data_IF_613377641894
#
_entry.id   IF_613377641894
#
_cell.length_a   1.000
_cell.length_b   1.000
_cell.length_c   1.000
_cell.angle_alpha   90.00
_cell.angle_beta   90.00
_cell.angle_gamma   90.00
#
_symmetry.space_group_name_H-M   'P 1'
#
loop_
_entity.id
_entity.type
_entity.pdbx_description
1 polymer ?
#
# COMPACT_ATOMS: atom_id res chain seq x y z
N UNK A 1 -13.98 -2.49 1.98
CA UNK A 1 -13.16 -1.72 2.94
C UNK A 1 -11.68 -2.52 3.03
N UNK A 2 -10.91 -1.69 2.09
CA UNK A 2 -9.52 -2.68 1.99
C UNK A 2 -8.67 -2.71 3.40
N UNK A 3 -8.82 -3.48 4.23
CA UNK A 3 -7.52 -2.95 5.22
C UNK A 3 -6.60 -3.73 4.59
N UNK A 4 -5.66 -3.28 4.79
CA UNK A 4 -4.03 -3.24 4.19
C UNK A 4 -3.57 -4.83 5.51
N UNK A 5 -3.98 -5.87 5.48
CA UNK A 5 -3.29 -6.55 6.22
C UNK A 5 -2.83 -7.48 5.60
N UNK A 6 -3.36 -7.87 3.91
CA UNK A 6 -2.59 -8.62 2.96
C UNK A 6 -1.15 -8.50 3.14
N UNK A 7 -0.70 -7.47 3.79
CA UNK A 7 0.94 -7.79 3.01
C UNK A 7 1.76 -8.47 4.45
N UNK A 8 0.87 -7.95 5.84
CA UNK A 8 2.09 -8.72 7.12
C UNK A 8 1.30 -10.25 6.81
N UNK A 9 0.07 -10.23 6.21
CA UNK A 9 -0.31 -11.68 6.47
C UNK A 9 0.08 -12.75 5.06
N UNK A 10 0.94 -12.24 4.56
CA UNK A 10 1.63 -13.27 3.97
C UNK A 10 2.87 -13.49 4.38
N UNK A 11 3.28 -12.69 5.43
CA UNK A 11 4.96 -13.01 6.15
C UNK A 11 4.07 -14.20 6.88
N UNK A 12 3.00 -13.85 7.80
CA UNK A 12 2.42 -15.04 8.57
C UNK A 12 2.20 -16.61 8.27
N UNK A 13 1.70 -16.11 7.00
CA UNK A 13 1.76 -17.75 6.25
C UNK A 13 2.93 -18.31 5.80
N UNK A 14 4.31 -17.12 5.62
CA UNK A 14 5.28 -17.79 5.36
C UNK A 14 6.01 -18.66 6.82
N UNK A 15 4.85 -18.42 7.93
CA UNK A 15 5.43 -19.22 8.86
C UNK A 15 7.17 -17.75 9.82
N UNK A 16 6.74 -16.54 9.40
CA UNK A 16 7.63 -15.54 9.96
C UNK A 16 6.92 -14.42 11.24
N UNK A 17 7.58 -13.97 11.61
CA UNK A 17 7.25 -12.82 12.14
C UNK A 17 7.49 -11.53 11.62
N UNK A 18 6.37 -10.47 11.36
CA UNK A 18 6.16 -9.30 10.48
C UNK A 18 6.77 -8.14 11.94
N UNK A 19 7.76 -7.49 11.31
CA UNK A 19 8.48 -6.31 12.11
C UNK A 19 8.06 -5.41 11.30
N UNK A 20 7.43 -4.23 12.30
CA UNK A 20 6.84 -3.01 11.25
C UNK A 20 7.72 -1.60 11.53
N UNK A 21 8.12 -0.82 10.64
CA UNK A 21 8.84 0.08 10.23
C UNK A 21 7.82 1.36 10.41
N UNK A 22 8.40 2.48 10.49
CA UNK A 22 7.34 3.55 10.94
C UNK A 22 6.73 4.30 9.68
N UNK A 23 6.09 4.83 9.70
CA UNK A 23 5.86 5.58 8.37
C UNK A 23 6.20 6.91 8.61
N UNK A 24 6.06 7.44 7.40
CA UNK A 24 6.86 9.25 7.10
C UNK A 24 5.59 10.17 6.89
N UNK A 25 4.90 10.55 7.94
CA UNK A 25 3.92 11.83 7.39
C UNK A 25 3.85 12.17 6.34
N UNK A 26 4.92 12.78 5.91
CA UNK A 26 4.71 13.66 4.47
C UNK A 26 4.51 12.90 3.18
N UNK A 27 5.33 11.71 3.61
CA UNK A 27 4.75 10.41 2.31
C UNK A 27 3.72 9.52 2.38
N UNK A 28 3.35 9.12 3.52
CA UNK A 28 2.72 8.22 3.60
C UNK A 28 3.43 7.01 3.40
N UNK A 29 4.27 6.72 3.00
CA UNK A 29 5.01 5.23 2.82
C UNK A 29 5.70 4.73 4.00
N UNK A 30 6.22 3.96 3.99
CA UNK A 30 7.51 3.25 5.27
C UNK A 30 8.71 4.25 4.88
N UNK A 31 9.23 4.51 6.03
CA UNK A 31 10.18 5.36 6.39
C UNK A 31 11.19 5.01 6.67
N UNK A 32 12.07 5.09 5.61
CA UNK A 32 13.64 4.36 5.70
C UNK A 32 14.29 4.43 6.40
N UNK A 33 14.40 5.85 7.77
CA UNK A 33 15.40 6.06 8.66
C UNK A 33 15.25 5.18 9.97
N UNK A 34 13.40 4.54 10.25
CA UNK A 34 12.92 3.89 10.76
C UNK A 34 13.49 1.82 10.45
N UNK A 35 13.81 1.71 9.98
CA UNK A 35 13.96 0.49 9.23
C UNK A 35 15.20 -0.13 10.12
N UNK A 36 16.94 0.62 10.06
CA UNK A 36 17.44 -0.08 10.17
C UNK A 36 17.52 -0.70 11.88
N UNK A 37 17.20 0.13 12.62
CA UNK A 37 16.33 -0.24 14.14
C UNK A 37 15.97 -1.38 14.21
N UNK A 38 15.29 -1.87 13.04
CA UNK A 38 14.50 -2.74 13.24
C UNK A 38 14.91 -4.29 12.79
N UNK A 39 16.04 -4.07 12.32
CA UNK A 39 16.82 -4.98 12.01
C UNK A 39 17.47 -5.77 12.83
N UNK A 40 17.57 -7.45 12.66
CA UNK A 40 18.06 -8.59 13.69
C UNK A 40 18.45 -9.51 12.69
N UNK A 41 19.44 -10.36 13.30
CA UNK A 41 19.66 -11.18 12.68
C UNK A 41 19.23 -12.57 12.35
N UNK A 42 17.69 -12.46 12.62
CA UNK A 42 16.91 -13.18 12.21
C UNK A 42 15.92 -12.43 10.75
N UNK A 43 16.09 -10.99 10.74
CA UNK A 43 15.48 -10.45 9.66
C UNK A 43 16.10 -11.19 8.66
N UNK A 44 15.21 -10.98 7.03
CA UNK A 44 15.70 -11.93 6.19
C UNK A 44 15.05 -10.73 4.84
N UNK A 45 14.08 -9.95 4.67
CA UNK A 45 13.47 -9.24 4.08
C UNK A 45 13.05 -7.79 4.37
N UNK A 46 13.50 -6.90 3.63
CA UNK A 46 12.00 -5.66 3.55
C UNK A 46 11.32 -5.74 2.88
N UNK A 47 9.83 -5.64 2.95
CA UNK A 47 8.69 -5.44 2.20
C UNK A 47 8.28 -4.13 2.11
N UNK A 48 8.68 -3.12 1.70
CA UNK A 48 7.88 -1.69 0.79
C UNK A 48 7.07 -2.11 0.42
N UNK A 49 5.98 -1.18 1.50
CA UNK A 49 4.59 -1.35 0.50
C UNK A 49 4.61 0.13 -0.77
N UNK A 50 4.23 0.00 -1.59
CA UNK A 50 3.73 1.68 -2.21
C UNK A 50 2.16 1.54 -2.19
N UNK A 51 2.02 2.13 -1.00
CA UNK A 51 0.69 2.32 -0.52
C UNK A 51 -0.06 3.64 -1.42
N UNK A 52 -1.64 3.63 -1.23
CA UNK A 52 -2.00 4.47 -1.93
C UNK A 52 -1.74 4.82 -3.74
N UNK A 53 -0.62 3.40 -4.38
CA UNK A 53 0.15 3.43 -5.77
C UNK A 53 1.31 4.85 -5.71
N UNK A 54 1.67 5.10 -4.15
CA UNK A 54 2.86 6.24 -3.82
C UNK A 54 4.25 5.28 -4.10
N UNK A 55 5.11 5.46 -4.84
CA UNK A 55 6.65 4.99 -5.08
C UNK A 55 6.88 5.17 -3.18
N UNK A 56 8.12 3.88 -2.79
CA UNK A 56 8.41 3.84 -1.54
C UNK A 56 10.16 4.65 -1.81
N UNK A 57 10.83 5.59 -0.91
CA UNK A 57 12.24 5.96 -1.01
C UNK A 57 13.55 4.58 -1.29
N UNK A 58 12.85 4.02 -2.77
CA UNK A 58 14.03 2.97 -2.90
C UNK A 58 15.21 2.84 -3.23
N UNK A 59 15.97 3.99 -3.10
CA UNK A 59 17.43 3.77 -3.23
C UNK A 59 17.78 3.36 -1.85
N UNK A 60 16.68 4.32 -0.44
CA UNK A 60 17.40 3.84 0.92
C UNK A 60 17.00 3.06 1.00
N UNK A 61 16.08 2.03 1.13
CA UNK A 61 15.93 0.59 0.98
C UNK A 61 16.53 0.13 0.56
N UNK A 62 16.82 0.38 -0.41
CA UNK A 62 17.94 -0.84 -1.36
C UNK A 62 19.17 -0.85 -0.90
N UNK A 63 19.84 0.55 -0.08
CA UNK A 63 20.99 0.60 0.44
C UNK A 63 21.09 -0.23 1.64
N UNK A 64 19.84 -0.21 2.54
CA UNK A 64 19.75 -0.82 3.65
C UNK A 64 20.08 -2.47 3.08
N UNK A 65 18.96 -2.32 2.36
CA UNK A 65 19.18 -4.22 2.12
C UNK A 65 19.95 -4.89 1.97
N UNK A 66 21.23 -3.92 0.86
CA UNK A 66 22.25 -4.13 0.43
C UNK A 66 23.76 -4.46 1.66
N UNK A 67 23.25 -3.32 2.61
CA UNK A 67 24.35 -3.09 3.84
C UNK A 67 23.91 -4.45 5.11
N UNK A 68 22.74 -4.79 5.06
CA UNK A 68 22.28 -6.46 6.06
C UNK A 68 22.38 -7.46 5.34
N UNK A 69 22.86 -7.26 3.89
CA UNK A 69 22.45 -8.57 2.67
C UNK A 69 21.01 -9.02 3.31
N UNK A 70 19.76 -8.15 2.88
CA UNK A 70 18.54 -8.50 2.93
C UNK A 70 18.08 -8.64 1.53
N UNK A 71 16.82 -9.42 1.57
CA UNK A 71 16.28 -9.46 0.68
C UNK A 71 15.28 -7.92 0.36
N UNK A 72 14.72 -7.66 -1.15
CA UNK A 72 14.13 -6.95 -0.80
C UNK A 72 12.22 -6.94 -1.90
N UNK A 73 11.29 -7.14 -1.23
CA UNK A 73 10.44 -7.37 -2.14
C UNK A 73 9.28 -6.46 -1.92
N UNK A 74 9.01 -5.87 -3.25
CA UNK A 74 8.05 -4.60 -3.22
C UNK A 74 6.58 -5.53 -3.31
N UNK A 75 5.48 -5.01 -2.40
CA UNK A 75 3.98 -4.69 -2.43
C UNK A 75 3.77 -3.59 -3.69
N UNK A 76 3.54 -3.83 -4.66
CA UNK A 76 3.44 -3.23 -5.64
C UNK A 76 1.82 -3.05 -6.29
N UNK A 77 1.33 -3.99 -5.33
CA UNK A 77 -0.95 -4.35 -5.56
C UNK A 77 -1.32 -2.81 -5.44
N UNK A 78 -0.99 -1.80 -5.47
CA UNK A 78 -1.46 -0.58 -5.74
C UNK A 78 -0.50 0.57 -6.39
N UNK A 79 0.04 -0.32 -7.33
CA UNK A 79 1.23 0.91 -7.87
C UNK A 79 2.22 0.34 -9.26
N UNK A 80 0.39 0.14 -9.99
CA UNK A 80 0.50 -0.54 -11.58
C UNK A 80 0.77 0.81 -12.13
N UNK A 81 1.77 0.73 -12.78
CA UNK A 81 2.66 1.91 -13.65
C UNK A 81 3.45 3.55 -13.00
N UNK A 82 2.60 3.23 -11.41
CA UNK A 82 4.14 3.82 -10.59
C UNK A 82 5.12 3.58 -10.94
N UNK A 83 6.04 5.16 -10.37
CA UNK A 83 7.62 5.60 -11.49
C UNK A 83 8.54 5.90 -9.59
N UNK A 84 9.66 5.61 -10.01
CA UNK A 84 10.55 5.76 -8.73
C UNK A 84 12.04 6.13 -9.50
N UNK A 85 12.24 7.16 -9.56
CA UNK A 85 13.34 7.95 -10.59
C UNK A 85 13.14 7.59 -11.68
N UNK A 86 12.03 7.47 -12.78
CA UNK A 86 11.76 6.59 -14.11
C UNK A 86 11.92 4.89 -14.23
N UNK A 87 11.98 4.11 -13.33
CA UNK A 87 11.65 3.07 -13.06
C UNK A 87 10.73 2.49 -12.49
N UNK A 88 9.65 1.15 -13.19
CA UNK A 88 8.76 0.76 -12.42
C UNK A 88 8.72 0.67 -10.98
N UNK A 89 7.86 0.95 -10.05
CA UNK A 89 7.59 -0.22 -9.27
C UNK A 89 7.25 -0.97 -9.42
N UNK A 90 7.87 -2.29 -8.11
CA UNK A 90 7.90 -3.80 -9.06
C UNK A 90 8.96 -4.23 -9.78
N UNK A 91 9.60 -3.22 -9.89
CA UNK A 91 11.14 -4.00 -10.69
C UNK A 91 12.56 -2.74 -9.90
N UNK A 92 12.13 -2.62 -8.51
CA UNK A 92 13.08 -1.93 -7.84
C UNK A 92 14.02 -2.61 -7.23
N UNK A 93 13.17 -3.92 -6.36
CA UNK A 93 13.72 -4.43 -5.56
C UNK A 93 14.09 -6.42 -5.97
N UNK A 94 14.17 -6.81 -5.21
CA UNK A 94 14.41 -9.04 -6.14
C UNK A 94 13.27 -9.50 -6.32
N UNK A 95 12.08 -9.04 -5.95
CA UNK A 95 10.59 -9.67 -6.69
C UNK A 95 9.86 -8.58 -6.50
N UNK A 96 8.74 -8.09 -7.22
CA UNK A 96 7.53 -6.99 -7.05
C UNK A 96 6.34 -8.18 -7.35
N UNK A 97 5.32 -7.63 -6.18
CA UNK A 97 3.66 -8.15 -6.34
C UNK A 97 2.85 -7.39 -6.71
N UNK A 98 1.88 -7.99 -7.87
CA UNK A 98 1.05 -6.80 -8.06
C UNK A 98 -0.46 -7.98 -7.78
N UNK A 99 -1.42 -7.08 -7.52
CA UNK A 99 -2.90 -7.51 -7.69
C UNK A 99 -3.45 -7.34 -8.64
N UNK A 100 -4.99 -8.34 -8.85
CA UNK A 100 -5.94 -7.95 -10.19
C UNK A 100 -7.33 -8.27 -9.32
N UNK A 101 -7.24 -7.82 -8.27
CA UNK A 101 -8.42 -7.72 -7.40
C UNK A 101 -9.16 -6.47 -7.44
N UNK A 102 -10.71 -6.65 -7.14
CA UNK A 102 -11.49 -5.82 -8.43
C UNK A 102 -11.67 -4.21 -7.95
N UNK A 103 -10.59 -4.25 -6.65
CA UNK A 103 -10.72 -2.40 -6.55
C UNK A 103 -9.20 -1.95 -7.10
N UNK A 104 -8.79 -2.97 -7.77
CA UNK A 104 -7.16 -2.93 -8.52
C UNK A 104 -7.73 -1.62 -9.57
N UNK A 105 -6.64 -1.12 -10.49
CA UNK A 105 -6.86 -0.49 -11.54
C UNK A 105 -6.96 -1.62 -12.61
N UNK A 106 -6.37 -2.57 -12.92
CA UNK A 106 -6.80 -3.54 -13.46
C UNK A 106 -7.16 -4.99 -13.01
N UNK A 107 -8.37 -5.22 -12.83
CA UNK A 107 -8.94 -6.24 -12.15
C UNK A 107 -9.41 -6.89 -13.22
N UNK A 108 -9.34 -8.64 -12.34
CA UNK A 108 -9.57 -9.66 -13.28
C UNK A 108 -10.56 -10.71 -12.00
N UNK A 109 -11.29 -10.00 -11.22
CA UNK A 109 -12.06 -10.44 -9.50
C UNK A 109 -10.93 -11.05 -8.87
N UNK A 110 -10.20 -11.91 -8.59
CA UNK A 110 -9.31 -12.03 -7.97
C UNK A 110 -7.69 -12.55 -8.75
N UNK A 111 -6.68 -11.77 -8.24
CA UNK A 111 -5.22 -12.92 -8.88
C UNK A 111 -4.31 -11.68 -8.13
N UNK A 112 -2.86 -12.35 -9.10
CA UNK A 112 -1.52 -11.23 -8.76
C UNK A 112 -0.99 -11.90 -10.06
N UNK A 113 0.30 -11.16 -10.30
CA UNK A 113 1.60 -11.10 -10.70
C UNK A 113 2.57 -11.07 -9.85
N UNK A 114 3.96 -11.78 -10.48
CA UNK A 114 5.05 -11.73 -9.28
C UNK A 114 6.41 -11.14 -10.65
N UNK A 115 7.34 -10.12 -10.65
CA UNK A 115 7.85 -9.55 -11.28
C UNK A 115 9.17 -9.57 -10.45
N UNK A 116 10.57 -9.94 -11.22
CA UNK A 116 11.83 -9.96 -10.78
C UNK A 116 12.64 -9.68 -12.12
N UNK A 117 13.90 -9.53 -12.01
CA UNK A 117 15.16 -9.80 -12.76
C UNK A 117 15.93 -11.19 -12.58
N UNK A 118 15.89 -11.81 -11.58
CA UNK A 118 16.78 -13.46 -11.32
C UNK A 118 16.10 -14.47 -11.76
N UNK A 119 16.32 -14.84 -13.01
CA UNK A 119 15.67 -16.11 -13.28
C UNK A 119 15.68 -17.63 -12.37
N UNK A 120 16.38 -17.09 -11.76
CA UNK A 120 16.43 -18.73 -10.37
C UNK A 120 15.26 -18.14 -9.32
N UNK A 121 15.01 -16.76 -9.30
CA UNK A 121 13.87 -16.47 -8.16
C UNK A 121 12.70 -16.53 -8.98
N UNK A 122 12.64 -16.43 -10.09
CA UNK A 122 11.24 -16.46 -11.29
C UNK A 122 11.23 -17.84 -11.71
N UNK A 123 11.75 -18.35 -11.59
CA UNK A 123 11.67 -20.49 -11.26
C UNK A 123 11.20 -20.40 -10.58
N UNK A 124 11.56 -20.22 -8.81
CA UNK A 124 11.40 -20.65 -7.62
C UNK A 124 9.23 -20.34 -7.79
N UNK A 125 9.22 -18.72 -8.20
CA UNK A 125 8.19 -18.60 -7.85
C UNK A 125 7.03 -19.43 -9.21
N UNK A 126 7.59 -19.44 -10.07
CA UNK A 126 6.45 -20.45 -10.97
C UNK A 126 6.32 -21.67 -10.79
N UNK A 127 7.46 -22.42 -9.83
CA UNK A 127 7.36 -23.70 -9.25
C UNK A 127 5.79 -23.53 -8.48
N UNK A 128 6.56 -22.48 -7.36
CA UNK A 128 5.92 -22.67 -6.16
C UNK A 128 4.28 -22.58 -6.69
N UNK A 129 3.99 -21.83 -7.46
CA UNK A 129 2.53 -21.44 -8.00
C UNK A 129 2.04 -22.46 -8.70
N UNK A 130 2.27 -23.13 -9.49
CA UNK A 130 2.36 -24.53 -10.01
C UNK A 130 2.48 -25.70 -9.68
N UNK A 131 1.93 -25.91 -8.40
CA UNK A 131 2.04 -27.51 -7.47
C UNK A 131 3.69 -28.24 -7.47
N UNK A 132 4.42 -27.16 -7.73
CA UNK A 132 6.40 -27.77 -7.18
C UNK A 132 6.47 -28.16 -8.36
N UNK A 133 6.29 -27.54 -9.69
CA UNK A 133 6.51 -28.32 -10.83
C UNK A 133 8.13 -27.55 -11.41
N UNK A 134 8.88 -28.28 -11.60
CA UNK A 134 10.02 -27.27 -12.76
C UNK A 134 9.50 -26.33 -13.64
N UNK A 135 10.17 -25.73 -13.52
CA UNK A 135 10.19 -24.90 -14.87
C UNK A 135 11.64 -23.90 -15.38
N UNK A 136 11.33 -23.10 -16.71
CA UNK A 136 12.62 -22.56 -16.84
C UNK A 136 13.86 -23.83 -17.19
N UNK A 137 14.88 -23.16 -16.47
CA UNK A 137 16.42 -24.07 -16.63
C UNK A 137 16.20 -25.22 -15.65
N UNK A 138 15.30 -25.57 -14.73
CA UNK A 138 14.91 -26.27 -14.02
C UNK A 138 14.02 -27.47 -15.12
N UNK A 139 13.71 -27.43 -16.27
CA UNK A 139 12.67 -27.80 -16.91
C UNK A 139 13.29 -29.37 -17.09
N UNK A 140 12.14 -30.64 -16.40
CA UNK A 140 12.64 -32.10 -16.48
C UNK A 140 13.23 -32.50 -15.36
N UNK A 141 13.26 -31.32 -14.50
CA UNK A 141 13.52 -32.08 -13.06
C UNK A 141 12.34 -32.54 -12.29
N UNK A 142 11.58 -32.90 -12.62
CA UNK A 142 10.19 -33.43 -11.82
C UNK A 142 9.55 -32.18 -10.83
N UNK A 143 9.67 -32.26 -10.23
CA UNK A 143 9.21 -31.08 -8.50
C UNK A 143 10.76 -30.61 -8.02
N UNK A 144 10.46 -29.26 -8.43
CA UNK A 144 11.42 -28.60 -7.86
C UNK A 144 11.77 -27.75 -6.58
N UNK A 145 9.76 -27.36 -5.87
CA UNK A 145 9.85 -26.80 -4.62
C UNK A 145 8.52 -27.49 -4.15
N UNK A 146 8.03 -27.55 -2.88
CA UNK A 146 7.16 -27.47 -2.51
C UNK A 146 5.97 -26.31 -2.61
N UNK A 147 5.19 -26.20 -3.66
CA UNK A 147 4.06 -25.28 -3.71
C UNK A 147 2.47 -26.09 -3.82
N UNK A 148 1.73 -25.04 -4.43
CA UNK A 148 0.25 -24.76 -4.63
C UNK A 148 -0.16 -24.26 -5.53
N UNK A 149 -1.44 -24.59 -6.13
CA UNK A 149 -2.22 -24.60 -7.45
C UNK A 149 -2.94 -22.85 -7.32
N UNK A 150 -2.14 -21.74 -7.42
CA UNK A 150 -2.39 -20.58 -7.88
C UNK A 150 -2.28 -19.97 -9.38
N UNK A 151 -2.67 -20.85 -10.10
CA UNK A 151 -2.71 -20.52 -11.58
C UNK A 151 -4.09 -19.75 -11.74
N UNK A 152 -3.59 -19.12 -12.74
CA UNK A 152 -4.61 -17.69 -12.80
C UNK A 152 -5.77 -18.52 -14.10
N UNK A 153 -6.96 -18.28 -14.07
CA UNK A 153 -7.76 -18.95 -14.84
C UNK A 153 -7.34 -18.22 -16.39
N UNK A 154 -7.71 -19.59 -17.28
CA UNK A 154 -7.87 -18.33 -19.04
C UNK A 154 -8.54 -17.20 -18.82
N UNK A 155 -9.82 -17.22 -18.76
CA UNK A 155 -10.94 -16.34 -18.85
C UNK A 155 -10.54 -15.07 -17.78
N UNK A 156 -9.92 -15.12 -16.59
CA UNK A 156 -9.25 -13.90 -16.08
C UNK A 156 -8.32 -13.03 -16.63
N UNK A 157 -7.10 -14.14 -17.27
CA UNK A 157 -5.92 -13.55 -18.54
C UNK A 157 -6.55 -13.00 -19.44
N UNK A 158 -8.01 -13.28 -20.39
CA UNK A 158 -8.62 -12.70 -21.38
C UNK A 158 -9.31 -11.48 -20.83
N UNK A 159 -9.68 -11.31 -19.51
CA UNK A 159 -10.26 -9.53 -18.79
C UNK A 159 -8.68 -9.13 -19.19
N UNK A 160 -7.76 -9.25 -17.99
CA UNK A 160 -6.31 -8.31 -17.72
C UNK A 160 -6.55 -8.01 -19.25
N UNK A 161 -6.14 -8.74 -20.87
CA UNK A 161 -5.79 -7.87 -21.81
C UNK A 161 -6.65 -6.65 -21.74
N UNK A 162 -7.76 -7.11 -21.82
CA UNK A 162 -8.34 -5.94 -22.47
C UNK A 162 -8.32 -4.50 -20.97
N UNK A 163 -8.19 -5.09 -20.06
CA UNK A 163 -7.75 -3.77 -18.79
C UNK A 163 -6.40 -3.08 -19.32
N UNK A 164 -5.55 -3.96 -19.32
CA UNK A 164 -4.07 -3.35 -19.72
C UNK A 164 -4.04 -2.10 -21.09
N UNK A 165 -4.92 -3.03 -21.98
CA UNK A 165 -5.20 -1.24 -23.04
C UNK A 165 -5.51 -0.45 -22.71
N UNK A 166 -6.30 0.02 -21.59
CA UNK A 166 -6.69 1.01 -21.11
C UNK A 166 -5.96 1.36 -20.09
N UNK A 167 -4.82 1.20 -19.17
CA UNK A 167 -4.37 1.10 -18.21
C UNK A 167 -3.50 2.67 -18.38
N UNK A 168 -2.53 2.73 -19.28
CA UNK A 168 -1.65 3.93 -19.80
C UNK A 168 -3.01 5.42 -20.16
N UNK A 169 -3.90 5.19 -20.47
CA UNK A 169 -4.88 6.30 -21.11
C UNK A 169 -5.13 6.84 -19.63
N UNK A 170 -6.03 6.01 -18.88
CA UNK A 170 -6.75 5.61 -17.46
C UNK A 170 -5.53 6.10 -16.60
N UNK A 171 -4.40 6.14 -16.56
CA UNK A 171 -3.41 6.26 -15.50
C UNK A 171 -2.95 7.99 -15.77
N UNK A 172 -2.99 8.01 -16.77
CA UNK A 172 -2.11 9.93 -17.53
C UNK A 172 -3.92 10.88 -16.94
N UNK A 173 -4.54 10.32 -17.30
CA UNK A 173 -6.47 11.03 -16.62
C UNK A 173 -6.38 11.02 -15.25
N UNK A 174 -5.86 10.17 -14.28
CA UNK A 174 -5.84 10.29 -12.72
C UNK A 174 -4.66 11.19 -12.24
N UNK A 175 -3.50 10.65 -13.07
CA UNK A 175 -2.24 12.36 -12.70
C UNK A 175 -3.11 13.65 -12.53
N UNK A 176 -3.19 13.81 -14.47
CA UNK A 176 -3.61 15.21 -14.61
C UNK A 176 -4.63 15.44 -13.60
N UNK A 177 -5.44 14.47 -13.35
CA UNK A 177 -6.73 15.27 -12.28
C UNK A 177 -5.99 15.22 -10.63
N UNK A 178 -5.51 13.96 -10.32
CA UNK A 178 -4.68 14.13 -9.09
C UNK A 178 -3.60 15.57 -9.25
N UNK A 179 -3.00 16.21 -10.06
CA UNK A 179 -1.97 17.44 -10.00
C UNK A 179 -2.71 18.24 -9.68
N UNK A 180 -4.16 18.72 -10.58
CA UNK A 180 -5.40 19.51 -10.19
C UNK A 180 -5.68 19.86 -8.95
N UNK A 181 -6.17 18.57 -8.01
CA UNK A 181 -6.29 18.64 -6.99
C UNK A 181 -5.49 18.95 -6.30
N UNK A 182 -4.22 18.18 -6.12
CA UNK A 182 -3.29 18.35 -5.47
C UNK A 182 -2.76 20.16 -5.20
N UNK A 183 -2.52 21.04 -6.83
CA UNK A 183 -2.72 22.65 -6.40
C UNK A 183 -3.25 23.40 -6.39
N UNK A 184 -5.20 22.50 -5.71
CA UNK A 184 -6.26 23.54 -5.18
C UNK A 184 -6.44 23.05 -3.98
N UNK A 185 -6.13 21.87 -3.47
CA UNK A 185 -5.99 21.43 -2.14
C UNK A 185 -4.86 21.90 -1.18
N UNK A 186 -3.77 22.27 -1.81
CA UNK A 186 -2.64 23.05 -0.79
C UNK A 186 -2.60 24.52 -0.45
N UNK A 187 -3.64 25.09 -1.14
CA UNK A 187 -4.11 26.32 -0.72
C UNK A 187 -5.18 26.63 0.53
N UNK A 188 -5.59 25.65 0.50
CA UNK A 188 -6.79 25.28 1.95
C UNK A 188 -5.46 25.26 3.29
N UNK A 189 -5.69 25.73 4.12
CA UNK A 189 -5.18 25.13 5.29
C UNK A 189 -5.55 24.12 5.72
N UNK A 190 -4.59 23.86 6.84
CA UNK A 190 -4.69 22.00 7.22
C UNK A 190 -5.21 20.99 6.34
N UNK A 191 -5.17 21.24 4.71
CA UNK A 191 -4.86 19.94 4.15
C UNK A 191 -3.68 19.54 3.24
N UNK A 192 -3.58 18.63 3.66
CA UNK A 192 -1.69 18.09 3.24
C UNK A 192 -1.58 17.03 2.33
N UNK A 193 -1.81 17.25 1.01
CA UNK A 193 -1.76 16.53 0.07
C UNK A 193 -0.61 15.45 0.25
N UNK A 194 -0.21 14.08 0.05
CA UNK A 194 0.45 13.32 0.01
C UNK A 194 2.44 14.09 -1.04
N UNK A 195 2.95 14.10 -0.40
CA UNK A 195 4.66 14.04 -1.02
C UNK A 195 4.93 12.91 -1.71
N UNK A 196 5.60 13.27 -2.82
CA UNK A 196 6.01 11.99 -3.18
C UNK A 196 7.76 12.24 -3.29
N UNK A 197 8.45 11.13 -3.44
CA UNK A 197 10.03 11.28 -3.47
C UNK A 197 10.15 12.02 -4.77
N UNK A 198 11.26 12.51 -4.92
CA UNK A 198 11.68 13.58 -6.33
C UNK A 198 12.05 12.35 -7.28
N UNK A 199 11.71 13.01 -8.58
CA UNK A 199 11.36 12.20 -9.47
C UNK A 199 10.65 11.04 -9.54
N UNK A 200 9.50 10.91 -9.17
CA UNK A 200 8.48 9.85 -8.94
C UNK A 200 7.59 10.37 -9.45
N UNK A 201 6.40 9.55 -10.05
CA UNK A 201 5.05 9.09 -10.46
C UNK A 201 4.43 8.07 -9.44
N UNK A 202 3.24 8.90 -8.73
CA UNK A 202 2.01 8.04 -8.28
C UNK A 202 0.95 7.58 -9.60
N UNK A 203 0.55 6.48 -9.38
CA UNK A 203 -0.75 6.71 -9.80
C UNK A 203 -2.56 6.37 -9.49
N UNK A 204 -2.13 6.83 -7.80
CA UNK A 204 -3.47 7.29 -7.31
C UNK A 204 -4.37 6.14 -6.98
N UNK A 205 -3.88 4.68 -6.51
CA UNK A 205 -5.26 4.02 -6.44
C UNK A 205 -6.13 4.18 -5.68
N UNK A 206 -5.88 5.29 -4.46
CA UNK A 206 -6.61 5.87 -3.47
C UNK A 206 -5.99 7.40 -4.07
N UNK A 207 -6.45 8.16 -3.56
CA UNK A 207 -5.98 10.12 -3.32
C UNK A 207 -6.31 10.51 -1.95
N UNK A 208 -5.07 10.58 -1.59
CA UNK A 208 -4.68 10.52 0.27
C UNK A 208 -4.25 12.04 0.34
N UNK A 209 -4.99 12.44 1.49
CA UNK A 209 -4.45 13.55 1.97
C UNK A 209 -4.66 13.77 3.57
N UNK A 210 -3.79 14.33 4.32
CA UNK A 210 -3.76 14.41 5.77
C UNK A 210 -4.57 16.07 6.00
N UNK A 211 -5.47 15.94 6.89
CA UNK A 211 -6.71 16.73 7.80
C UNK A 211 -6.03 17.14 8.79
N UNK A 212 -5.55 17.94 9.18
CA UNK A 212 -5.32 18.81 10.37
C UNK A 212 -6.72 19.51 10.95
N UNK A 213 -7.34 19.37 12.01
CA UNK A 213 -8.82 19.73 12.93
C UNK A 213 -8.58 20.90 13.09
N UNK A 214 -7.21 21.21 13.47
CA UNK A 214 -7.08 22.64 14.83
C UNK A 214 -7.33 23.57 13.27
N UNK A 215 -6.43 23.53 12.47
CA UNK A 215 -6.84 24.76 11.00
C UNK A 215 -8.18 24.47 10.58
N UNK A 216 -9.33 23.39 11.03
CA UNK A 216 -10.48 23.20 10.98
C UNK A 216 -11.15 23.90 12.05
N UNK A 217 -11.14 24.93 13.26
CA UNK A 217 -11.51 25.02 14.05
C UNK A 217 -12.05 23.53 15.02
N UNK A 218 -10.87 23.09 15.29
CA UNK A 218 -11.55 21.81 15.87
C UNK A 218 -12.74 20.56 15.54
N UNK A 219 -13.38 21.21 14.19
CA UNK A 219 -14.11 20.04 13.68
C UNK A 219 -13.05 18.63 13.05
N UNK A 220 -14.18 17.88 13.77
CA UNK A 220 -12.78 16.21 13.79
C UNK A 220 -13.33 15.51 12.58
N UNK A 221 -11.97 15.30 12.18
CA UNK A 221 -12.07 13.98 10.96
C UNK A 221 -13.20 13.65 10.09
N UNK A 222 -13.57 12.95 11.21
CA UNK A 222 -15.21 12.31 10.75
C UNK A 222 -16.59 13.28 10.67
N UNK A 223 -16.61 14.03 11.34
CA UNK A 223 -17.60 15.47 10.97
C UNK A 223 -17.13 16.10 9.43
N UNK A 224 -16.00 16.01 9.32
CA UNK A 224 -15.42 16.51 7.81
C UNK A 224 -15.62 15.56 6.96
N UNK A 225 -15.43 14.55 7.32
CA UNK A 225 -15.73 13.21 6.21
C UNK A 225 -17.43 12.91 5.65
N UNK A 226 -17.78 13.45 6.97
CA UNK A 226 -18.88 13.12 6.95
C UNK A 226 -20.02 15.00 5.93
N UNK A 227 -19.30 15.59 6.39
CA UNK A 227 -19.04 16.85 5.52
C UNK A 227 -19.24 16.86 3.99
N UNK A 228 -17.80 16.26 3.76
CA UNK A 228 -17.50 15.99 2.59
C UNK A 228 -18.47 14.85 1.22
N UNK A 229 -19.09 13.84 2.34
CA UNK A 229 -19.97 13.22 1.64
C UNK A 229 -21.43 13.50 1.69
N UNK A 230 -21.76 14.70 2.38
CA UNK A 230 -23.02 15.37 2.20
C UNK A 230 -22.97 16.39 1.05
N UNK A 231 -21.81 17.15 0.26
CA UNK A 231 -21.22 17.80 -0.45
C UNK A 231 -21.43 17.07 -2.03
N UNK A 232 -22.04 15.65 -1.91
CA UNK A 232 -21.49 14.74 -2.66
C UNK A 232 -20.16 14.07 -3.09
N UNK A 233 -19.24 14.49 -2.05
CA UNK A 233 -18.04 14.00 -2.07
C UNK A 233 -17.53 12.83 -1.59
N UNK A 234 -17.44 11.67 -2.53
CA UNK A 234 -17.11 10.11 -1.95
C UNK A 234 -15.66 10.45 -1.23
N UNK A 235 -15.68 9.76 -0.05
CA UNK A 235 -14.55 9.66 0.53
C UNK A 235 -14.90 8.74 2.13
N UNK A 236 -13.35 8.42 2.44
CA UNK A 236 -13.32 8.23 4.04
C UNK A 236 -12.21 8.16 4.79
N UNK A 237 -11.93 7.81 5.80
CA UNK A 237 -10.63 7.36 6.51
C UNK A 237 -9.73 6.95 6.07
N UNK A 238 -7.88 7.05 5.67
CA UNK A 238 -7.23 5.79 5.72
C UNK A 238 -7.69 4.72 6.36
N UNK A 239 -6.25 4.34 6.14
CA UNK A 239 -5.75 2.68 6.82
C UNK A 239 -5.48 2.83 8.35
N UNK A 240 -6.24 1.78 9.08
CA UNK A 240 -6.12 1.18 10.81
C UNK A 240 -4.49 1.19 10.56
N UNK A 241 -4.20 1.25 12.06
CA UNK A 241 -2.53 0.87 12.72
C UNK A 241 -2.83 -1.14 12.62
N UNK A 242 -2.42 -1.91 11.93
CA UNK A 242 -2.28 -3.02 11.28
C UNK A 242 -1.90 -4.08 12.51
N UNK A 243 -0.66 -3.59 13.02
CA UNK A 243 -0.29 -3.89 14.20
C UNK A 243 -1.35 -4.03 15.16
N UNK A 244 -2.22 -3.37 15.74
CA UNK A 244 -3.48 -3.61 16.69
C UNK A 244 -5.04 -4.06 16.03
N UNK A 245 -4.92 -4.42 15.11
CA UNK A 245 -6.35 -5.05 14.55
C UNK A 245 -6.87 -6.41 14.96
N UNK A 246 -5.69 -7.33 15.87
CA UNK A 246 -6.30 -8.34 16.25
C UNK A 246 -5.86 -9.89 15.34
N UNK A 247 -5.77 -9.54 13.91
CA UNK A 247 -5.36 -10.88 13.12
C UNK A 247 -4.13 -11.12 13.98
N UNK A 248 -2.89 -10.35 13.78
CA UNK A 248 -1.94 -10.32 14.78
C UNK A 248 -1.70 -11.84 15.90
N UNK A 249 -2.63 -10.86 17.10
CA UNK A 249 -2.90 -11.62 17.94
C UNK A 249 -3.90 -13.18 17.91
N UNK A 250 -3.96 -13.14 16.66
CA UNK A 250 -4.85 -14.50 16.06
C UNK A 250 -3.87 -15.03 15.91
N UNK A 251 -2.68 -15.17 15.24
CA UNK A 251 -1.40 -15.56 14.84
C UNK A 251 -1.08 -15.90 15.56
N UNK A 252 -0.03 -15.10 16.59
CA UNK A 252 0.53 -16.03 17.29
C UNK A 252 0.18 -16.19 18.68
N UNK A 253 -1.02 -16.11 19.07
CA UNK A 253 -2.02 -17.23 19.73
C UNK A 253 -2.32 -18.89 19.08
N UNK A 254 -2.06 -18.90 17.65
CA UNK A 254 -2.32 -19.93 17.11
C UNK A 254 -1.66 -21.48 17.95
N UNK A 255 -2.11 -22.25 17.31
CA UNK A 255 -0.57 -23.65 17.99
C UNK A 255 -0.14 -23.80 17.18
N UNK A 256 -0.22 -24.07 16.31
CA UNK A 256 0.76 -23.44 15.07
C UNK A 256 2.22 -22.45 15.28
N UNK A 257 2.24 -21.34 15.51
CA UNK A 257 3.09 -20.40 15.90
C UNK A 257 3.20 -20.62 17.56
N UNK A 258 2.91 -20.70 18.43
CA UNK A 258 3.28 -21.70 19.88
C UNK A 258 4.22 -22.97 19.43
N UNK A 259 3.85 -23.48 18.46
CA UNK A 259 4.83 -24.63 18.11
C UNK A 259 6.03 -24.49 17.69
N UNK A 260 6.23 -23.63 16.62
CA UNK A 260 7.32 -22.89 15.89
C UNK A 260 8.40 -21.71 16.75
N UNK A 261 7.76 -20.62 17.75
CA UNK A 261 8.20 -20.06 18.02
C UNK A 261 8.62 -20.53 19.70
N UNK A 262 7.49 -20.86 20.42
CA UNK A 262 7.54 -20.75 21.80
C UNK A 262 6.79 -19.60 22.53
N UNK A 263 5.56 -19.95 23.67
CA UNK A 263 4.73 -18.97 24.03
C UNK A 263 5.86 -17.65 24.67
N UNK A 264 7.16 -17.85 24.84
CA UNK A 264 8.00 -16.84 25.99
C UNK A 264 7.87 -15.87 24.71
N UNK A 265 8.72 -16.31 23.72
CA UNK A 265 9.25 -15.74 22.08
C UNK A 265 8.13 -14.83 21.69
N UNK A 266 6.89 -15.45 21.32
CA UNK A 266 6.19 -14.23 20.75
C UNK A 266 5.36 -13.49 22.23
N UNK A 267 5.41 -13.79 23.05
CA UNK A 267 4.72 -12.94 24.44
C UNK A 267 5.96 -11.72 24.43
N UNK A 268 7.08 -12.22 24.26
CA UNK A 268 8.45 -10.75 24.41
C UNK A 268 8.47 -10.11 22.66
N UNK A 269 8.16 -10.63 21.47
CA UNK A 269 7.93 -10.22 20.35
C UNK A 269 6.17 -9.53 20.24
N UNK A 270 4.84 -9.72 21.08
CA UNK A 270 3.93 -8.88 20.88
C UNK A 270 4.68 -7.76 22.04
N UNK A 271 5.47 -8.29 22.95
CA UNK A 271 5.64 -6.78 23.81
C UNK A 271 6.74 -5.61 23.36
N UNK A 272 7.23 -6.12 22.45
CA UNK A 272 8.28 -5.29 21.42
C UNK A 272 7.47 -4.83 20.60
N UNK A 273 6.61 -4.86 19.83
CA UNK A 273 5.49 -4.13 18.85
C UNK A 273 4.84 -2.49 20.03
N UNK A 274 5.94 -1.92 19.20
CA UNK A 274 5.88 0.00 20.33
C UNK A 274 5.01 0.60 19.50
N UNK A 275 3.99 1.60 19.63
CA UNK A 275 3.87 2.38 18.70
C UNK A 275 4.60 3.21 18.28
N UNK A 276 4.17 3.04 16.40
CA UNK A 276 4.76 4.04 15.77
C UNK A 276 4.39 4.94 15.34
N UNK A 277 4.53 6.49 15.66
CA UNK A 277 3.92 7.50 16.24
C UNK A 277 3.85 7.97 14.24
N UNK A 278 4.64 8.28 13.49
CA UNK A 278 4.57 8.28 12.18
C UNK A 278 3.29 7.52 11.63
N UNK A 279 3.22 6.71 11.95
CA UNK A 279 2.12 5.58 11.38
C UNK A 279 0.98 6.06 12.28
N UNK A 280 0.91 6.27 13.46
CA UNK A 280 -0.40 6.65 14.27
C UNK A 280 -0.92 7.99 13.85
N UNK A 281 -0.41 8.96 13.67
CA UNK A 281 -0.40 10.06 13.13
C UNK A 281 -1.23 9.86 11.60
N UNK A 282 -0.38 9.14 10.78
CA UNK A 282 -1.17 9.19 9.33
C UNK A 282 -2.38 8.35 10.32
N UNK A 283 -2.72 7.36 10.45
CA UNK A 283 -4.13 6.78 10.35
C UNK A 283 -4.97 7.39 10.63
N UNK A 284 -4.88 8.70 12.32
CA UNK A 284 -5.72 9.26 12.33
C UNK A 284 -6.32 10.88 11.84
N UNK A 285 -5.09 10.85 10.76
CA UNK A 285 -5.30 12.24 10.10
C UNK A 285 -5.64 12.43 8.35
N UNK A 286 -5.58 10.88 8.07
CA UNK A 286 -5.41 10.98 6.60
C UNK A 286 -7.19 10.52 6.30
N UNK A 287 -7.61 11.23 5.10
CA UNK A 287 -8.86 11.12 4.38
C UNK A 287 -8.44 10.80 3.28
N UNK A 288 -9.15 9.74 2.28
CA UNK A 288 -8.98 9.12 1.24
C UNK A 288 -10.16 9.18 0.34
N UNK A 289 -9.52 9.24 -0.99
CA UNK A 289 -10.96 9.17 -2.40
C UNK A 289 -10.44 8.10 -3.28
N UNK A 290 -11.26 7.26 -3.58
CA UNK A 290 -11.19 6.38 -4.33
C UNK A 290 -10.68 6.78 -5.68
N UNK A 291 -9.66 5.64 -6.58
CA UNK A 291 -9.34 6.23 -7.62
C UNK A 291 -10.17 6.38 -8.75
N UNK A 292 -11.41 5.82 -8.56
CA UNK A 292 -12.34 6.04 -9.91
C UNK A 292 -12.57 7.38 -9.92
N UNK A 293 -12.49 7.98 -8.77
CA UNK A 293 -12.92 9.79 -8.95
C UNK A 293 -12.38 10.15 -9.80
N UNK A 294 -10.75 10.05 -9.90
CA UNK A 294 -9.81 11.04 -10.90
C UNK A 294 -9.79 10.78 -12.63
N UNK A 295 -10.92 9.28 -12.47
CA UNK A 295 -11.68 9.34 -14.08
C UNK A 295 -12.34 10.40 -14.71
N UNK A 296 -12.99 11.00 -13.49
CA UNK A 296 -14.07 11.99 -13.69
C UNK A 296 -14.04 13.13 -14.31
N UNK A 297 -14.50 14.58 -15.24
CA UNK A 297 -14.04 15.51 -16.00
C UNK A 297 -13.23 16.12 -14.80
N UNK A 298 -12.88 17.45 -15.41
CA UNK A 298 -11.93 18.32 -14.70
C UNK A 298 -13.30 19.06 -13.36
N UNK A 299 -14.23 18.89 -14.33
CA UNK A 299 -15.61 19.91 -13.28
C UNK A 299 -15.65 19.41 -11.71
N UNK A 300 -15.41 18.01 -11.56
CA UNK A 300 -15.57 17.23 -10.57
C UNK A 300 -14.32 16.97 -9.63
N UNK A 301 -13.56 17.66 -10.28
CA UNK A 301 -11.84 18.16 -9.47
C UNK A 301 -11.81 19.31 -8.48
N UNK A 302 -12.67 19.95 -9.51
CA UNK A 302 -12.85 21.48 -9.12
C UNK A 302 -14.26 21.40 -8.30
N UNK A 303 -15.23 21.11 -8.10
CA UNK A 303 -16.20 20.76 -7.24
C UNK A 303 -15.93 19.76 -6.11
N UNK A 304 -14.79 19.12 -6.05
CA UNK A 304 -14.41 18.92 -4.30
C UNK A 304 -13.28 19.94 -4.06
N UNK A 305 -12.62 20.36 -4.57
CA UNK A 305 -11.79 21.88 -4.03
C UNK A 305 -12.75 22.47 -3.61
N UNK A 306 -13.62 22.88 -4.24
CA UNK A 306 -15.09 23.99 -3.60
C UNK A 306 -15.72 23.17 -2.47
N UNK A 307 -15.78 21.96 -2.33
CA UNK A 307 -16.61 21.32 -1.10
C UNK A 307 -15.10 21.31 0.05
N UNK A 308 -14.31 21.16 -0.13
CA UNK A 308 -13.25 21.15 1.00
C UNK A 308 -13.33 23.09 1.38
N UNK A 309 -13.00 24.11 0.17
CA UNK A 309 -13.21 25.24 0.87
C UNK A 309 -13.94 25.47 1.80
N UNK A 310 -15.74 24.77 1.37
CA UNK A 310 -17.13 25.70 1.75
C UNK A 310 -16.92 25.09 2.98
N UNK A 311 -16.52 23.67 3.33
CA UNK A 311 -16.28 22.95 4.69
C UNK A 311 -15.68 23.98 5.63
N UNK A 312 -14.41 24.43 4.89
CA UNK A 312 -13.21 25.06 5.42
C UNK A 312 -13.84 26.89 6.59
N UNK A 313 -14.90 27.33 5.55
CA UNK A 313 -15.23 28.22 5.95
C UNK A 313 -16.52 28.36 6.77
N UNK A 314 -17.31 27.07 7.26
CA UNK A 314 -17.76 26.78 7.96
C UNK A 314 -17.30 25.63 8.73
N UNK A 315 -16.50 25.51 9.28
CA UNK A 315 -16.06 24.76 10.27
C UNK A 315 -16.03 24.99 11.34
N UNK A 316 -16.20 25.94 11.99
CA UNK A 316 -17.05 26.57 13.03
C UNK A 316 -17.91 25.88 13.74
N UNK A 317 -18.90 26.29 12.72
CA UNK A 317 -20.89 25.81 12.58
C UNK A 317 -20.60 24.38 13.02
N UNK A 318 -19.79 23.55 11.81
CA UNK A 318 -19.95 22.37 12.04
C UNK A 318 -19.30 21.53 13.24
N UNK A 319 -18.38 22.11 13.58
CA UNK A 319 -17.55 21.72 14.91
C UNK A 319 -18.60 21.66 16.03
N UNK A 320 -19.22 22.60 15.81
CA UNK A 320 -20.61 22.56 17.04
C UNK A 320 -21.66 22.04 16.78
N UNK A 321 -22.10 21.48 15.57
CA UNK A 321 -23.42 20.80 15.61
C UNK A 321 -22.73 19.70 15.87
N UNK A 322 -24.34 19.18 16.52
CA UNK A 322 -24.45 17.50 17.21
C UNK A 322 -23.68 16.18 16.17
#
# INVERSE_FOLDING_TARGET
MCIRDSTYNVVLEANALPVFADTDPATLTMDPATIESRITNRTRCILPVHIYGMPCYMDEINALAKKHKLAVVEDACQAWLAEYKGRKCGTLGDLGCFSFQNSKHIPAGEGGAVTGMSEELINKCHSFHNCGRAFGTNKGQGSFTHGLNYRMMHYQAALLLQQIDKLVEETARRQANADHLIAGLKQIPGIQPARLPENSRAVWHLFPFRYDAEQFNGLSRDKFIRAMNAEGVSCGSGYSEQYFDGLLDEAINSRGFKRLFGAKRLKAYRDSLQELKGNKLVCQTTVGMSQSMLLADRSAMDHIIEAVRKIHAHSAALAKAA
#
